data_IF_415708318609
#
_entry.id   IF_415708318609
#
_cell.length_a   1.000
_cell.length_b   1.000
_cell.length_c   1.000
_cell.angle_alpha   90.00
_cell.angle_beta   90.00
_cell.angle_gamma   90.00
#
_symmetry.space_group_name_H-M   'P 1'
#
loop_
_entity.id
_entity.type
_entity.pdbx_description
1 polymer ?
#
# COMPACT_ATOMS: atom_id res chain seq x y z
N UNK A 1 10.06 12.13 -0.49
CA UNK A 1 8.84 10.59 -0.66
C UNK A 1 9.68 9.58 -0.62
N UNK A 2 11.35 9.62 -1.66
CA UNK A 2 12.15 8.52 -1.41
C UNK A 2 12.32 8.18 -0.13
N UNK A 3 12.65 8.87 0.77
CA UNK A 3 14.04 8.65 1.82
C UNK A 3 12.51 8.18 2.63
N UNK A 4 11.49 7.95 2.75
CA UNK A 4 10.29 7.66 3.72
C UNK A 4 10.27 5.95 3.58
N UNK A 5 9.87 5.81 2.26
CA UNK A 5 9.60 4.67 1.90
C UNK A 5 11.12 3.65 2.15
N UNK A 6 12.50 3.85 1.80
CA UNK A 6 13.79 3.58 2.28
C UNK A 6 13.72 3.48 3.78
N UNK A 7 13.29 4.23 4.23
CA UNK A 7 13.08 3.80 6.07
C UNK A 7 12.41 3.01 6.38
N UNK A 8 11.14 2.46 5.90
CA UNK A 8 10.22 1.88 6.04
C UNK A 8 10.30 0.55 6.21
N UNK A 9 11.44 0.56 4.88
CA UNK A 9 11.13 -1.34 3.91
C UNK A 9 11.60 -2.29 5.56
N UNK A 10 13.33 -1.93 6.22
CA UNK A 10 13.55 -2.67 6.94
C UNK A 10 12.36 -3.09 8.22
N UNK A 11 11.26 -2.37 8.49
CA UNK A 11 10.64 -2.31 9.64
C UNK A 11 9.49 -3.44 9.14
N UNK A 12 8.73 -2.99 7.67
CA UNK A 12 7.92 -4.25 6.91
C UNK A 12 8.34 -5.48 6.84
N UNK A 13 9.76 -5.46 6.45
CA UNK A 13 10.06 -6.58 6.36
C UNK A 13 10.17 -7.46 7.37
N UNK A 14 10.91 -6.79 8.60
CA UNK A 14 10.71 -7.42 10.07
C UNK A 14 9.82 -7.75 10.77
N UNK A 15 8.74 -6.74 10.65
CA UNK A 15 6.86 -7.29 11.03
C UNK A 15 6.58 -7.90 9.75
N UNK A 16 6.79 -8.71 8.45
CA UNK A 16 6.18 -9.33 8.01
C UNK A 16 7.09 -10.89 8.12
N UNK A 17 7.98 -10.74 8.53
CA UNK A 17 9.03 -11.94 9.13
C UNK A 17 8.03 -12.53 10.21
N UNK A 18 8.17 -11.68 11.87
CA UNK A 18 7.59 -12.50 12.67
C UNK A 18 6.07 -12.39 12.50
N UNK A 19 5.35 -12.03 11.46
CA UNK A 19 3.93 -12.39 11.10
C UNK A 19 3.56 -13.74 10.39
N UNK A 20 4.99 -14.13 9.58
CA UNK A 20 4.53 -15.77 8.68
C UNK A 20 5.65 -16.32 9.69
N UNK A 21 6.51 -16.01 10.54
CA UNK A 21 6.90 -17.57 11.75
C UNK A 21 5.80 -17.47 12.56
N UNK A 22 5.31 -16.27 12.50
CA UNK A 22 3.83 -17.07 14.06
C UNK A 22 2.22 -17.22 13.27
N UNK A 23 2.71 -17.71 12.05
CA UNK A 23 1.37 -18.33 10.75
C UNK A 23 0.24 -17.36 11.16
N UNK A 24 0.20 -15.71 11.21
CA UNK A 24 -0.59 -14.90 11.26
C UNK A 24 -0.66 -13.52 10.56
N UNK A 25 -0.11 -13.77 9.53
CA UNK A 25 -0.21 -12.37 8.59
C UNK A 25 -1.37 -11.67 8.38
N UNK A 26 -2.06 -12.38 8.19
CA UNK A 26 -3.93 -11.52 8.35
C UNK A 26 -4.48 -10.73 9.89
N UNK A 27 -3.83 -11.43 10.73
CA UNK A 27 -3.66 -10.08 12.20
C UNK A 27 -3.24 -9.37 11.66
N UNK A 28 -1.54 -9.85 11.35
CA UNK A 28 -0.49 -8.17 11.42
C UNK A 28 -1.51 -7.30 10.30
N UNK A 29 -1.31 -7.71 9.28
CA UNK A 29 -1.76 -7.16 8.30
C UNK A 29 -2.98 -5.69 8.60
N UNK A 30 -4.11 -6.20 9.27
CA UNK A 30 -5.14 -5.58 10.07
C UNK A 30 -4.18 -5.13 11.21
N UNK A 31 -3.67 -5.16 12.03
CA UNK A 31 -2.99 -4.54 13.28
C UNK A 31 -2.20 -3.55 12.57
N UNK A 32 -1.35 -3.65 11.81
CA UNK A 32 -0.76 -2.35 11.06
C UNK A 32 -1.41 -1.20 10.34
N UNK A 33 -2.35 -2.05 9.73
CA UNK A 33 -3.15 -1.12 9.14
C UNK A 33 -4.62 -0.01 9.91
N UNK A 34 -4.49 -0.89 11.24
CA UNK A 34 -4.96 0.19 11.93
C UNK A 34 -4.54 1.21 12.49
N UNK A 35 -2.90 0.77 12.83
CA UNK A 35 -2.24 1.16 13.60
C UNK A 35 -1.66 2.55 12.47
N UNK A 36 -1.28 2.42 11.02
CA UNK A 36 -1.24 3.51 10.43
C UNK A 36 -2.56 4.48 9.72
N UNK A 37 -3.77 3.60 9.98
CA UNK A 37 -4.69 4.48 10.04
C UNK A 37 -5.01 5.78 11.59
N UNK A 38 -4.58 5.17 12.33
CA UNK A 38 -4.49 6.10 13.42
C UNK A 38 -3.02 6.96 13.68
N UNK A 39 -1.86 6.83 12.95
CA UNK A 39 -0.67 7.68 12.51
C UNK A 39 -1.20 8.51 11.79
N UNK A 40 -2.39 8.23 11.03
CA UNK A 40 -2.93 9.33 9.68
C UNK A 40 -3.80 10.65 10.34
N UNK A 41 -4.03 10.70 11.55
CA UNK A 41 -5.46 11.07 12.26
C UNK A 41 -4.60 12.50 12.55
N UNK A 42 -5.46 13.43 12.37
CA UNK A 42 -4.87 15.41 12.57
C UNK A 42 -4.33 15.20 14.16
N UNK A 43 -4.83 14.45 15.29
CA UNK A 43 -4.95 14.65 16.57
C UNK A 43 -3.52 13.82 16.84
N UNK A 44 -3.21 12.57 16.37
CA UNK A 44 -2.55 11.63 16.51
C UNK A 44 -1.21 12.58 15.88
N UNK A 45 -1.23 12.91 14.93
CA UNK A 45 -0.03 13.63 13.81
C UNK A 45 0.66 14.84 14.69
N UNK A 46 -0.50 15.71 15.51
CA UNK A 46 0.01 16.70 16.31
C UNK A 46 0.69 16.10 17.28
N UNK A 47 0.90 15.05 17.90
CA UNK A 47 1.01 14.52 19.02
C UNK A 47 3.07 13.36 18.87
N UNK A 48 2.59 13.47 17.35
CA UNK A 48 4.12 12.88 17.08
C UNK A 48 4.99 13.56 16.98
N UNK A 49 4.72 14.69 16.23
CA UNK A 49 4.97 16.18 15.82
C UNK A 49 5.60 16.38 16.80
N UNK A 50 5.18 16.70 18.16
CA UNK A 50 5.16 17.63 19.66
C UNK A 50 6.80 16.83 20.22
N UNK A 51 7.81 17.37 20.21
CA UNK A 51 9.09 16.87 21.06
C UNK A 51 8.80 17.22 22.64
N UNK A 52 7.79 17.47 22.78
CA UNK A 52 7.86 17.61 24.10
C UNK A 52 6.94 16.44 24.94
N UNK A 53 6.54 15.69 24.04
CA UNK A 53 5.65 14.52 24.52
C UNK A 53 6.88 13.20 24.47
N UNK A 54 6.52 12.47 25.61
CA UNK A 54 7.43 11.22 26.50
C UNK A 54 6.97 10.35 25.26
N UNK A 55 7.91 9.51 25.05
CA UNK A 55 7.85 8.46 23.93
C UNK A 55 6.79 7.36 24.62
N UNK A 56 7.13 7.12 26.36
CA UNK A 56 5.94 6.16 27.06
C UNK A 56 4.49 7.12 26.89
N UNK A 57 4.23 7.92 27.13
CA UNK A 57 2.70 8.44 26.96
C UNK A 57 2.33 8.31 25.67
N UNK A 58 3.04 8.60 24.56
CA UNK A 58 2.38 8.00 22.95
C UNK A 58 2.70 6.97 22.96
N UNK A 59 3.52 5.75 23.37
CA UNK A 59 2.55 4.16 23.40
C UNK A 59 1.52 4.21 24.29
N UNK A 60 1.20 4.76 25.23
CA UNK A 60 0.24 4.76 25.80
C UNK A 60 -1.32 5.01 24.86
N UNK A 61 -1.18 6.17 24.79
CA UNK A 61 -2.29 6.79 23.87
C UNK A 61 -2.55 6.17 22.46
N UNK A 62 -1.29 5.95 21.76
CA UNK A 62 -1.89 4.63 20.86
C UNK A 62 -1.88 3.20 21.01
N UNK A 63 -1.71 2.05 22.08
CA UNK A 63 -2.38 1.48 22.84
C UNK A 63 -3.38 1.44 23.28
N UNK A 64 -4.39 2.56 23.77
CA UNK A 64 -5.31 2.87 24.30
C UNK A 64 -6.65 2.96 22.67
N UNK A 65 -5.75 3.21 21.75
CA UNK A 65 -6.73 3.62 20.84
C UNK A 65 -6.71 2.53 19.78
N UNK A 66 -5.88 1.49 19.80
CA UNK A 66 -6.07 0.47 19.10
C UNK A 66 -6.83 -0.74 19.65
N UNK A 67 -7.98 -1.23 18.69
CA UNK A 67 -8.88 -2.07 18.81
C UNK A 67 -8.43 -3.42 18.61
N UNK A 68 -7.54 -3.63 18.16
CA UNK A 68 -6.70 -4.76 17.92
C UNK A 68 -6.17 -5.28 19.33
N UNK A 69 -6.50 -6.44 19.59
CA UNK A 69 -6.00 -7.21 20.74
C UNK A 69 -4.21 -6.83 20.01
N UNK A 70 -3.66 -6.16 21.20
CA UNK A 70 -2.16 -6.05 21.02
C UNK A 70 -1.52 -7.45 21.18
N UNK A 71 -1.06 -8.25 20.85
CA UNK A 71 -0.15 -9.31 21.47
C UNK A 71 1.16 -8.69 21.57
N UNK A 72 1.56 -9.58 22.71
CA UNK A 72 3.11 -8.95 22.86
C UNK A 72 4.55 -8.70 21.37
N UNK A 73 4.10 -9.08 20.46
CA UNK A 73 5.28 -9.29 19.26
C UNK A 73 4.77 -7.94 18.77
N UNK A 74 3.40 -7.39 18.78
CA UNK A 74 2.24 -6.64 17.54
C UNK A 74 3.33 -5.08 19.04
N UNK A 75 3.14 -5.32 20.25
CA UNK A 75 3.49 -4.12 21.48
C UNK A 75 4.89 -3.85 21.18
N UNK A 76 5.50 -4.77 21.33
CA UNK A 76 7.40 -4.77 21.11
C UNK A 76 7.70 -3.74 19.63
N UNK A 77 7.21 -4.10 18.71
CA UNK A 77 7.13 -3.37 17.19
C UNK A 77 6.83 -2.60 17.21
N UNK A 78 5.46 -1.64 18.09
CA UNK A 78 4.98 -0.18 18.08
C UNK A 78 6.02 0.36 19.22
N UNK A 79 6.85 -0.31 20.37
CA UNK A 79 7.74 0.54 21.06
C UNK A 79 8.80 1.06 19.64
N UNK A 80 9.54 -0.30 19.58
CA UNK A 80 10.45 -0.41 18.37
C UNK A 80 10.21 0.96 17.55
N UNK A 81 8.97 1.43 17.06
CA UNK A 81 8.53 2.24 16.46
C UNK A 81 9.18 4.25 16.60
N UNK A 82 8.17 4.12 18.40
CA UNK A 82 8.57 5.07 18.98
C UNK A 82 9.79 5.14 19.28
N UNK A 83 10.54 4.42 19.69
CA UNK A 83 11.98 4.57 20.45
C UNK A 83 12.63 5.00 19.20
N UNK A 84 12.78 4.66 18.01
CA UNK A 84 13.40 5.07 16.92
C UNK A 84 12.97 6.51 15.92
N UNK A 85 11.73 6.99 16.57
CA UNK A 85 11.43 8.25 16.30
C UNK A 85 10.58 7.59 14.59
N UNK A 86 10.02 6.59 14.05
CA UNK A 86 9.55 6.21 13.06
C UNK A 86 8.23 6.10 13.14
N UNK A 87 7.41 6.21 13.87
CA UNK A 87 5.90 5.78 14.05
C UNK A 87 4.89 6.73 12.63
N UNK A 88 5.58 7.92 12.40
CA UNK A 88 5.51 8.60 11.01
C UNK A 88 5.57 8.03 9.69
N UNK A 89 6.26 6.89 9.69
CA UNK A 89 6.44 6.23 8.55
C UNK A 89 5.44 4.59 8.50
N UNK A 90 4.72 4.32 9.37
CA UNK A 90 3.37 3.51 9.58
C UNK A 90 2.71 3.41 8.43
N UNK A 91 2.15 4.27 8.00
CA UNK A 91 1.64 4.45 6.87
C UNK A 91 2.15 3.61 5.18
N UNK A 92 3.54 3.95 5.04
CA UNK A 92 4.50 3.59 4.02
C UNK A 92 4.69 1.73 4.53
N UNK A 93 5.08 1.69 5.79
CA UNK A 93 5.22 0.50 6.35
C UNK A 93 4.13 -0.58 6.15
N UNK A 94 2.76 0.25 6.05
CA UNK A 94 1.77 -0.55 5.95
C UNK A 94 0.89 -1.19 4.41
N UNK A 95 1.66 0.07 3.97
CA UNK A 95 1.46 -0.14 2.35
C UNK A 95 2.93 -1.58 1.75
N UNK A 96 4.25 -1.45 2.67
CA UNK A 96 5.12 -2.46 2.00
C UNK A 96 4.70 -3.67 2.18
N UNK A 97 4.16 -3.84 3.36
CA UNK A 97 3.72 -4.57 4.14
C UNK A 97 2.45 -5.74 3.47
N UNK A 98 1.32 -4.68 2.89
CA UNK A 98 0.92 -5.42 2.06
C UNK A 98 1.53 -5.44 0.57
N UNK A 99 2.32 -4.84 0.48
CA UNK A 99 3.12 -5.48 -1.23
C UNK A 99 3.64 -6.96 -0.98
N UNK A 100 3.96 -7.07 0.35
CA UNK A 100 5.30 -8.75 0.63
C UNK A 100 4.31 -9.50 0.78
N UNK A 101 3.05 -9.49 1.35
CA UNK A 101 1.81 -10.52 2.31
C UNK A 101 1.31 -10.34 0.64
N UNK A 102 1.04 -9.74 -0.49
CA UNK A 102 -0.14 -10.17 -1.97
C UNK A 102 1.21 -10.75 -2.83
N UNK A 103 2.54 -10.44 -2.39
CA UNK A 103 3.46 -11.56 -3.34
C UNK A 103 3.87 -12.78 -2.70
N UNK A 104 3.69 -12.60 -1.27
CA UNK A 104 3.27 -14.53 -0.80
C UNK A 104 2.25 -14.73 -1.03
N UNK A 105 0.95 -14.17 -1.21
CA UNK A 105 0.07 -14.78 -2.14
C UNK A 105 -0.61 -15.26 -3.10
N UNK A 106 0.65 -14.67 -3.86
CA UNK A 106 0.83 -14.82 -5.13
C UNK A 106 -0.31 -14.02 -5.83
N UNK A 107 -0.56 -12.94 -5.45
CA UNK A 107 -1.80 -11.98 -5.57
C UNK A 107 -1.34 -10.54 -6.17
N UNK A 108 -1.42 -9.97 -6.86
CA UNK A 108 -0.82 -8.30 -7.00
C UNK A 108 -2.52 -7.18 -6.78
N UNK A 109 -1.92 -6.53 -6.12
CA UNK A 109 -2.99 -5.11 -6.61
C UNK A 109 -2.72 -4.37 -7.75
N UNK A 110 -3.83 -4.67 -8.99
CA UNK A 110 -3.81 -3.88 -9.55
C UNK A 110 -4.74 -3.03 -10.10
N UNK A 111 -4.14 -1.15 -10.26
CA UNK A 111 -4.66 -0.41 -10.66
C UNK A 111 -5.27 -0.23 -11.68
N UNK A 112 -6.72 0.16 -12.34
CA UNK A 112 -7.07 0.23 -13.34
C UNK A 112 -8.01 1.91 -13.71
N UNK A 113 -6.74 2.49 -14.35
CA UNK A 113 -7.72 3.61 -14.50
C UNK A 113 -7.85 3.64 -16.10
N UNK A 114 -9.47 4.10 -16.32
CA UNK A 114 -10.25 4.02 -17.14
C UNK A 114 -10.75 5.35 -17.84
N UNK A 115 -11.26 5.73 -19.26
CA UNK A 115 -11.70 6.79 -19.07
C UNK A 115 -13.09 6.92 -19.06
N UNK A 116 -14.14 5.57 -19.14
CA UNK A 116 -15.22 5.60 -18.73
C UNK A 116 -15.47 4.64 -17.74
N UNK A 117 -16.61 4.26 -17.08
CA UNK A 117 -17.26 3.27 -16.42
C UNK A 117 -16.99 2.20 -17.11
N UNK A 118 -16.73 1.11 -15.74
CA UNK A 118 -16.54 0.02 -16.29
C UNK A 118 -17.37 -1.28 -15.72
N UNK A 119 -17.71 -2.30 -16.61
CA UNK A 119 -18.46 -3.44 -16.37
C UNK A 119 -17.91 -4.02 -15.70
N UNK A 120 -18.69 -4.71 -14.05
CA UNK A 120 -18.15 -6.41 -13.86
C UNK A 120 -17.08 -6.89 -14.68
N UNK A 121 -18.49 -7.36 -15.75
CA UNK A 121 -18.05 -8.44 -16.90
C UNK A 121 -16.29 -7.34 -17.41
N UNK A 122 -16.41 -6.89 -18.13
CA UNK A 122 -15.34 -5.76 -18.51
C UNK A 122 -14.02 -5.96 -17.52
N UNK A 123 -13.80 -5.68 -16.78
CA UNK A 123 -13.12 -5.65 -15.70
C UNK A 123 -12.61 -7.20 -15.34
N UNK A 124 -13.42 -8.17 -15.39
CA UNK A 124 -13.23 -9.77 -15.03
C UNK A 124 -11.97 -10.35 -16.13
N UNK A 125 -12.91 -9.74 -17.36
CA UNK A 125 -11.99 -10.24 -18.88
C UNK A 125 -11.00 -9.19 -19.14
N UNK A 126 -10.66 -7.85 -18.39
CA UNK A 126 -9.11 -7.47 -18.28
C UNK A 126 -8.52 -8.10 -17.67
N UNK A 127 -8.85 -8.35 -16.38
CA UNK A 127 -7.63 -8.85 -15.18
C UNK A 127 -7.41 -10.28 -15.83
N UNK A 128 -8.35 -10.87 -16.28
CA UNK A 128 -7.99 -12.64 -17.24
C UNK A 128 -7.08 -12.02 -17.99
N UNK A 129 -7.22 -11.48 -19.12
CA UNK A 129 -5.99 -10.78 -20.33
C UNK A 129 -4.59 -10.53 -19.72
N UNK A 130 -4.95 -10.05 -18.31
CA UNK A 130 -3.78 -9.05 -17.50
C UNK A 130 -2.44 -10.19 -16.71
N UNK A 131 -3.72 -11.73 -15.92
CA UNK A 131 -3.09 -12.27 -15.73
C UNK A 131 -1.81 -13.34 -16.26
N UNK A 132 -2.54 -13.27 -17.41
CA UNK A 132 -1.79 -14.51 -18.04
C UNK A 132 -0.24 -13.39 -18.30
N UNK A 133 -0.60 -11.96 -18.94
CA UNK A 133 0.81 -11.58 -18.65
C UNK A 133 1.90 -11.45 -17.86
N UNK A 134 1.25 -11.39 -16.68
CA UNK A 134 1.89 -11.16 -15.54
C UNK A 134 2.19 -12.85 -14.70
N UNK A 135 2.15 -13.84 -14.99
CA UNK A 135 3.03 -14.90 -14.86
C UNK A 135 1.90 -15.73 -14.30
N UNK A 136 0.33 -15.32 -14.16
CA UNK A 136 -0.76 -16.20 -13.39
C UNK A 136 -1.21 -15.50 -12.18
N UNK A 137 -0.99 -14.36 -11.80
CA UNK A 137 -0.60 -13.75 -10.49
C UNK A 137 -2.44 -13.55 -10.72
N UNK A 138 -2.83 -13.78 -9.23
CA UNK A 138 -4.38 -13.21 -8.90
C UNK A 138 -3.96 -11.92 -9.17
N UNK A 139 -4.95 -11.05 -9.69
CA UNK A 139 -4.73 -9.67 -9.61
C UNK A 139 -5.91 -9.22 -9.00
N UNK A 140 -5.88 -8.23 -7.85
CA UNK A 140 -7.26 -7.88 -7.27
C UNK A 140 -7.12 -6.27 -8.02
N UNK A 141 -8.37 -6.05 -8.79
CA UNK A 141 -8.60 -4.74 -9.75
C UNK A 141 -9.35 -3.52 -8.52
N UNK A 142 -8.50 -2.61 -8.48
CA UNK A 142 -9.00 -1.80 -8.42
C UNK A 142 -9.14 -0.16 -9.43
N UNK A 143 -10.71 0.03 -9.71
CA UNK A 143 -11.13 1.32 -10.89
C UNK A 143 -10.95 2.37 -10.48
N UNK A 144 -10.22 3.30 -11.40
CA UNK A 144 -10.60 4.52 -11.06
C UNK A 144 -11.09 4.77 -11.94
N UNK A 145 -11.74 5.98 -12.36
CA UNK A 145 -12.37 6.54 -13.57
C UNK A 145 -11.50 7.59 -13.96
N UNK A 146 -10.70 8.11 -14.88
CA UNK A 146 -10.29 9.36 -15.83
C UNK A 146 -10.81 9.58 -16.60
N UNK A 147 -11.59 10.68 -17.02
CA UNK A 147 -11.50 10.97 -18.26
C UNK A 147 -10.86 12.05 -19.58
N UNK A 148 -9.35 12.40 -18.41
CA UNK A 148 -8.46 12.54 -19.01
C UNK A 148 -7.28 11.55 -19.86
N UNK A 149 -7.52 10.59 -19.92
CA UNK A 149 -7.49 9.38 -20.87
C UNK A 149 -7.88 9.27 -22.16
N UNK A 150 -9.18 9.59 -22.48
CA UNK A 150 -9.50 10.02 -23.61
C UNK A 150 -10.52 8.72 -24.28
N UNK A 151 -9.44 7.51 -24.15
CA UNK A 151 -10.30 6.51 -24.13
C UNK A 151 -9.12 5.18 -23.51
N UNK A 152 -9.42 4.03 -23.74
CA UNK A 152 -8.99 2.89 -23.18
C UNK A 152 -8.79 2.27 -21.92
N UNK A 153 -7.31 1.97 -21.44
CA UNK A 153 -7.24 1.92 -19.96
C UNK A 153 -5.44 1.27 -19.82
N UNK A 154 -5.15 2.46 -18.29
CA UNK A 154 -3.64 2.12 -18.06
C UNK A 154 -4.21 1.26 -16.57
N UNK A 155 -3.69 0.38 -16.95
CA UNK A 155 -3.08 -0.49 -15.61
C UNK A 155 -1.71 -0.64 -14.79
N UNK A 156 -1.74 -0.06 -13.47
CA UNK A 156 -0.25 -0.56 -12.70
C UNK A 156 -0.67 -1.64 -11.75
N UNK A 157 0.27 -2.63 -11.93
CA UNK A 157 0.47 -3.65 -11.26
C UNK A 157 2.00 -3.49 -10.27
N UNK A 158 1.83 -3.08 -9.40
CA UNK A 158 3.46 -3.00 -8.26
C UNK A 158 3.75 -1.55 -9.09
N UNK A 159 5.26 -2.23 -9.86
CA UNK A 159 6.21 -1.08 -10.28
C UNK A 159 5.80 -1.17 -11.72
N UNK A 160 5.21 -2.05 -12.29
CA UNK A 160 4.69 -2.22 -13.81
C UNK A 160 3.44 -1.47 -14.14
N UNK A 161 4.07 -0.94 -15.66
CA UNK A 161 2.82 0.53 -15.87
C UNK A 161 2.08 -0.30 -16.91
N UNK A 162 1.41 -0.81 -17.81
CA UNK A 162 0.56 -1.20 -18.79
C UNK A 162 -0.56 -0.02 -19.54
N UNK A 163 -0.07 0.53 -20.12
CA UNK A 163 -0.86 1.91 -20.60
C UNK A 163 -1.18 1.49 -22.35
N UNK A 164 -2.57 1.46 -22.16
CA UNK A 164 -3.16 1.41 -23.88
C UNK A 164 -4.11 2.32 -24.04
N UNK A 165 -4.05 3.56 -23.47
CA UNK A 165 -4.96 4.90 -23.30
C UNK A 165 -5.08 5.47 -24.65
N UNK A 166 -5.60 6.27 -25.41
CA UNK A 166 -5.60 7.11 -26.53
C UNK A 166 -4.83 8.01 -26.47
N UNK A 167 -4.65 8.91 -25.13
CA UNK A 167 -3.48 9.84 -24.65
C UNK A 167 -2.46 9.20 -25.18
N UNK A 168 -1.42 8.19 -24.30
CA UNK A 168 -0.47 7.73 -24.69
C UNK A 168 -0.26 7.21 -25.88
N UNK A 169 -1.17 6.55 -26.89
CA UNK A 169 -0.91 6.42 -28.09
C UNK A 169 -0.82 7.45 -29.10
N UNK A 170 -1.88 8.81 -28.65
CA UNK A 170 -1.01 10.42 -29.37
C UNK A 170 -0.01 10.91 -29.44
N UNK A 171 0.42 10.72 -28.16
CA UNK A 171 1.66 11.61 -27.30
C UNK A 171 2.93 10.76 -28.41
N UNK A 172 2.77 9.35 -28.05
CA UNK A 172 3.88 8.18 -29.06
C UNK A 172 3.68 8.74 -30.52
N UNK A 173 2.68 8.64 -30.80
CA UNK A 173 2.44 9.05 -32.43
C UNK A 173 3.38 10.59 -32.64
N UNK A 174 2.96 12.06 -31.60
CA UNK A 174 3.23 12.91 -31.71
C UNK A 174 4.99 12.79 -31.96
N UNK A 175 5.17 12.60 -30.69
CA UNK A 175 7.25 12.30 -30.94
C UNK A 175 7.95 11.67 -31.63
N UNK A 176 6.84 10.50 -32.73
CA UNK A 176 7.51 10.30 -33.82
C UNK A 176 7.38 10.81 -35.02
N UNK A 177 6.46 11.93 -34.90
CA UNK A 177 6.67 12.63 -36.06
C UNK A 177 7.46 14.21 -35.79
N UNK A 178 7.55 14.10 -34.57
CA UNK A 178 8.71 15.55 -34.13
C UNK A 178 10.44 15.09 -34.27
N UNK A 179 10.99 13.54 -34.64
CA UNK A 179 11.85 13.00 -34.90
C UNK A 179 12.30 12.89 -36.37
#
# INVERSE_FOLDING_TARGET
>A
MAELSTLARPYAEAAFRIATEGGDVKGWHALIGEMAAIAQSPEMRALILDPNVAPDKLYGVFAGVVESALAQPGQNFLRLLIENDRIAALPEIAAQFTVLKNRQEGSADAEIVSAFEMSEAQVADLVAGLAKKFGGLTLKPRVVVDPGLIGGVRVTVGDEVFDSSIKAQLERMRTSLMA
#
